data_IF_065804427929
#
_entry.id   IF_065804427929
#
_cell.length_a   1.000
_cell.length_b   1.000
_cell.length_c   1.000
_cell.angle_alpha   90.00
_cell.angle_beta   90.00
_cell.angle_gamma   90.00
#
_symmetry.space_group_name_H-M   'P 1'
#
loop_
_entity.id
_entity.type
_entity.pdbx_description
1 polymer ?
#
# COMPACT_ATOMS: atom_id res chain seq x y z
N UNK A 1 -2.04 19.64 -18.68
CA UNK A 1 -1.91 19.50 -17.08
C UNK A 1 -1.98 17.86 -17.42
N UNK A 2 -1.46 17.13 -17.19
CA UNK A 2 -1.86 15.65 -16.67
C UNK A 2 -3.03 15.41 -15.92
N UNK A 3 -4.32 14.45 -16.48
CA UNK A 3 -5.46 14.24 -15.67
C UNK A 3 -4.83 13.50 -14.58
N UNK A 4 -5.06 14.05 -13.09
CA UNK A 4 -4.97 12.95 -12.44
C UNK A 4 -5.40 11.16 -12.15
N UNK A 5 -5.17 10.56 -12.30
CA UNK A 5 -5.25 9.00 -11.80
C UNK A 5 -6.06 8.59 -10.96
N UNK A 6 -6.77 9.56 -10.26
CA UNK A 6 -7.59 9.65 -8.52
C UNK A 6 -9.39 9.40 -9.05
N UNK A 7 -9.91 8.42 -8.42
CA UNK A 7 -11.10 8.66 -8.65
C UNK A 7 -11.34 9.39 -7.28
N UNK A 8 -12.24 10.66 -7.37
CA UNK A 8 -12.31 11.59 -6.25
C UNK A 8 -13.95 10.89 -5.27
N UNK A 9 -14.42 9.85 -6.29
CA UNK A 9 -15.52 9.69 -5.28
C UNK A 9 -14.92 8.28 -4.86
N UNK A 10 -14.27 7.50 -5.18
CA UNK A 10 -13.55 6.34 -4.34
C UNK A 10 -12.48 6.40 -3.22
N UNK A 11 -11.98 7.83 -3.92
CA UNK A 11 -11.11 8.20 -2.11
C UNK A 11 -11.79 8.32 -1.26
N UNK A 12 -13.55 9.32 -1.41
CA UNK A 12 -14.14 9.86 -0.27
C UNK A 12 -14.86 8.56 0.06
N UNK A 13 -15.18 7.66 -0.40
CA UNK A 13 -15.56 6.31 0.50
C UNK A 13 -14.58 5.65 1.36
N UNK A 14 -13.45 5.32 0.89
CA UNK A 14 -12.67 4.99 1.76
C UNK A 14 -12.11 6.23 2.62
N UNK A 15 -12.03 6.92 2.87
CA UNK A 15 -12.17 7.92 3.82
C UNK A 15 -12.86 7.89 4.87
N UNK A 16 -14.16 8.52 4.50
CA UNK A 16 -15.24 7.81 4.89
C UNK A 16 -15.41 6.65 5.95
N UNK A 17 -14.81 5.50 6.09
CA UNK A 17 -14.70 4.28 6.66
C UNK A 17 -13.32 4.08 7.46
N UNK A 18 -12.20 4.93 6.93
CA UNK A 18 -10.99 4.53 7.53
C UNK A 18 -10.80 4.21 8.83
N UNK A 19 -11.74 4.96 9.86
CA UNK A 19 -11.14 4.77 11.08
C UNK A 19 -11.95 3.52 12.24
N UNK A 20 -12.63 2.51 10.87
CA UNK A 20 -12.69 1.10 11.35
C UNK A 20 -12.17 -0.06 10.57
N UNK A 21 -10.84 0.42 10.19
CA UNK A 21 -9.78 -0.18 9.29
C UNK A 21 -9.16 -1.51 10.29
N UNK A 22 -8.76 -1.18 11.45
CA UNK A 22 -8.17 -1.90 12.71
C UNK A 22 -9.07 -2.50 13.41
N UNK A 23 -10.38 -2.46 13.10
CA UNK A 23 -12.00 -3.29 14.04
C UNK A 23 -12.07 -4.80 13.15
N UNK A 24 -10.89 -5.62 14.12
CA UNK A 24 -11.20 -7.45 13.24
C UNK A 24 -12.93 -7.74 13.47
N UNK A 25 -13.49 -7.00 13.98
CA UNK A 25 -14.77 -7.27 13.77
C UNK A 25 -16.15 -6.72 12.50
N UNK A 26 -15.49 -5.44 12.53
CA UNK A 26 -16.42 -4.36 11.66
C UNK A 26 -15.97 -4.62 10.25
N UNK A 27 -16.45 -3.60 9.42
CA UNK A 27 -16.85 -3.70 7.75
C UNK A 27 -15.20 -4.62 7.45
N UNK A 28 -14.11 -4.26 7.74
CA UNK A 28 -12.73 -5.06 7.19
C UNK A 28 -12.30 -6.11 7.42
N UNK A 29 -13.48 -6.76 8.48
CA UNK A 29 -13.31 -8.06 9.05
C UNK A 29 -12.62 -9.23 7.66
N UNK A 30 -12.76 -9.15 6.34
CA UNK A 30 -12.95 -10.03 5.02
C UNK A 30 -10.93 -9.77 5.07
N UNK A 31 -10.43 -8.63 5.30
CA UNK A 31 -9.48 -8.04 4.67
C UNK A 31 -8.54 -8.50 6.01
N UNK A 32 -8.74 -8.56 7.14
CA UNK A 32 -8.25 -8.93 8.55
C UNK A 32 -7.84 -10.36 8.14
N UNK A 33 -8.74 -11.47 7.49
CA UNK A 33 -9.04 -12.81 7.11
C UNK A 33 -7.96 -13.17 6.39
N UNK A 34 -8.00 -12.45 4.93
CA UNK A 34 -7.10 -12.47 3.83
C UNK A 34 -5.91 -11.95 3.90
N UNK A 35 -5.43 -11.04 4.85
CA UNK A 35 -3.71 -10.65 4.68
C UNK A 35 -2.88 -11.25 5.39
N UNK A 36 -2.91 -12.29 6.40
CA UNK A 36 -2.14 -13.23 6.71
C UNK A 36 -1.39 -14.26 5.24
N UNK A 37 -2.94 -14.30 4.42
CA UNK A 37 -2.47 -15.43 3.11
C UNK A 37 -1.84 -14.29 2.35
N UNK A 38 -2.15 -13.33 2.05
CA UNK A 38 -1.20 -12.41 1.02
C UNK A 38 -0.23 -12.13 1.72
N UNK A 39 0.37 -11.58 2.74
CA UNK A 39 1.79 -11.89 3.78
C UNK A 39 2.39 -12.75 3.43
N UNK A 40 1.82 -14.15 3.01
CA UNK A 40 2.50 -15.30 2.90
C UNK A 40 2.84 -15.58 2.02
N UNK A 41 1.77 -15.26 1.25
CA UNK A 41 2.09 -15.70 -0.52
C UNK A 41 3.50 -14.61 -1.01
N UNK A 42 3.76 -13.58 -0.91
CA UNK A 42 4.19 -12.19 -1.06
C UNK A 42 5.93 -13.32 -0.35
N UNK A 43 5.57 -13.72 0.50
CA UNK A 43 7.32 -14.32 1.47
C UNK A 43 7.68 -15.74 0.79
N UNK A 44 6.63 -15.96 0.47
CA UNK A 44 7.07 -17.40 -0.36
C UNK A 44 7.46 -16.86 -1.67
N UNK A 45 7.73 -16.57 -2.51
CA UNK A 45 8.09 -15.55 -3.39
C UNK A 45 9.58 -14.66 -3.48
N UNK A 46 9.65 -13.91 -2.39
CA UNK A 46 11.06 -13.37 -2.53
C UNK A 46 10.94 -12.90 -0.39
N UNK A 47 12.49 -13.46 -0.17
CA UNK A 47 12.48 -12.80 1.64
C UNK A 47 12.24 -11.46 1.68
N UNK A 48 11.76 -11.15 2.31
CA UNK A 48 11.49 -9.46 2.73
C UNK A 48 12.53 -8.93 3.69
N UNK A 49 13.24 -9.55 4.25
CA UNK A 49 14.20 -9.29 5.08
C UNK A 49 14.77 -7.98 4.47
N UNK A 50 15.22 -6.84 5.18
CA UNK A 50 15.88 -5.54 4.42
C UNK A 50 15.38 -5.37 3.06
N UNK A 51 14.72 -5.52 2.66
CA UNK A 51 14.45 -5.50 1.24
C UNK A 51 13.04 -4.16 0.93
N UNK A 52 13.55 -3.27 0.63
CA UNK A 52 12.53 -1.90 0.27
C UNK A 52 11.20 -2.40 -0.09
N UNK A 53 10.16 -2.24 0.26
CA UNK A 53 8.83 -2.55 0.13
C UNK A 53 7.71 -1.31 -0.43
N UNK A 54 6.90 -1.34 -1.45
CA UNK A 54 5.91 -0.11 -1.56
C UNK A 54 4.90 -0.34 -1.69
N UNK A 55 3.64 -0.56 -0.34
CA UNK A 55 2.41 -1.05 -0.80
C UNK A 55 1.22 0.29 -1.19
N UNK A 56 1.29 -0.31 -2.14
CA UNK A 56 0.01 1.11 -3.51
C UNK A 56 -1.34 1.00 -2.79
N UNK A 57 -1.82 2.09 -2.70
CA UNK A 57 -2.75 1.97 -1.67
C UNK A 57 -3.38 1.26 -0.56
N UNK A 58 -2.11 1.82 0.22
CA UNK A 58 -2.55 1.31 1.72
C UNK A 58 -3.59 0.75 2.90
N UNK A 59 -4.19 1.62 2.42
CA UNK A 59 -5.50 1.77 3.90
C UNK A 59 -5.32 2.02 4.75
N UNK A 60 -5.37 1.68 5.78
CA UNK A 60 -5.20 1.50 7.18
C UNK A 60 -3.79 0.69 7.73
N UNK A 61 -3.14 0.38 6.44
CA UNK A 61 -2.05 -0.51 7.18
C UNK A 61 -1.46 -1.99 7.59
N UNK A 62 -2.74 -2.43 7.23
CA UNK A 62 -2.67 -4.18 7.49
C UNK A 62 -1.80 -4.57 6.71
N UNK A 63 -1.37 -4.99 5.17
CA UNK A 63 -0.12 -5.62 4.54
C UNK A 63 0.40 -4.81 5.11
N UNK A 64 0.93 -3.82 5.39
CA UNK A 64 2.54 -2.86 5.26
C UNK A 64 2.87 -3.43 6.63
N UNK A 65 1.90 -3.71 7.73
CA UNK A 65 2.31 -4.13 8.82
C UNK A 65 2.46 -5.32 9.03
N UNK A 66 2.14 -6.19 8.45
CA UNK A 66 2.13 -8.18 7.92
C UNK A 66 4.07 -7.92 7.59
N UNK A 67 4.01 -7.24 6.21
CA UNK A 67 5.45 -6.94 5.78
C UNK A 67 6.40 -6.83 6.17
N UNK A 68 6.39 -5.33 7.57
CA UNK A 68 7.37 -5.10 8.05
C UNK A 68 7.72 -6.07 9.28
N UNK A 69 6.50 -6.64 10.00
CA UNK A 69 6.88 -8.19 10.59
C UNK A 69 7.36 -8.99 10.08
N UNK A 70 7.82 -9.58 8.95
CA UNK A 70 8.52 -10.25 8.02
C UNK A 70 10.28 -9.57 7.64
N UNK A 71 10.07 -8.13 8.11
CA UNK A 71 11.92 -7.52 8.75
C UNK A 71 12.03 -6.78 6.79
N UNK A 72 10.40 -6.49 6.32
CA UNK A 72 11.08 -5.78 5.32
C UNK A 72 11.54 -4.18 5.61
N UNK A 73 11.23 -2.80 4.89
CA UNK A 73 11.82 -1.66 4.87
C UNK A 73 10.71 -1.10 4.22
N UNK A 74 9.27 -0.79 5.19
CA UNK A 74 7.96 -0.29 4.58
C UNK A 74 7.63 0.90 4.20
N UNK A 75 7.16 1.39 2.74
CA UNK A 75 6.69 2.60 2.56
C UNK A 75 4.96 2.22 2.48
N UNK A 76 4.45 2.72 2.42
CA UNK A 76 2.74 2.97 2.73
C UNK A 76 2.04 4.05 1.83
N UNK A 77 1.27 3.91 0.66
CA UNK A 77 1.11 5.51 0.02
C UNK A 77 -0.35 4.71 -0.17
N UNK A 78 -1.21 6.10 -0.09
CA UNK A 78 -2.91 6.36 -0.23
C UNK A 78 -2.87 7.43 -1.08
N UNK A 79 -3.97 7.46 -1.58
CA UNK A 79 -4.82 8.95 -1.97
C UNK A 79 -5.64 9.32 -0.99
N UNK A 80 -6.23 8.60 -0.09
CA UNK A 80 -6.84 8.44 1.23
C UNK A 80 -6.36 9.04 2.77
N UNK A 81 -6.09 10.58 2.60
CA UNK A 81 -5.43 11.22 3.61
C UNK A 81 -5.88 10.29 5.36
N UNK A 82 -7.30 10.38 5.68
CA UNK A 82 -7.74 9.72 6.61
C UNK A 82 -6.91 8.47 6.33
N UNK A 83 -7.15 7.53 6.05
CA UNK A 83 -6.44 5.79 6.19
C UNK A 83 -5.19 5.96 6.63
N UNK A 84 -4.33 6.97 5.97
CA UNK A 84 -3.20 7.15 5.64
C UNK A 84 -2.61 7.73 8.02
N UNK A 85 -3.48 8.62 8.06
CA UNK A 85 -3.88 9.25 9.73
C UNK A 85 -3.55 7.86 10.64
N UNK A 86 -4.71 7.02 10.41
CA UNK A 86 -5.25 6.01 10.90
C UNK A 86 -3.17 4.97 11.25
N UNK A 87 -3.43 4.77 9.36
CA UNK A 87 -1.92 3.72 9.53
C UNK A 87 -0.80 4.43 10.12
N UNK A 88 -0.71 5.59 9.92
CA UNK A 88 0.75 6.59 11.02
C UNK A 88 0.14 5.90 12.71
N UNK A 89 -1.17 6.31 12.88
CA UNK A 89 -1.47 5.81 14.54
C UNK A 89 -0.90 4.67 15.33
N UNK A 90 -1.95 3.56 13.68
CA UNK A 90 -1.55 2.61 14.35
C UNK A 90 -0.17 1.90 14.58
N UNK A 91 0.69 2.35 13.23
CA UNK A 91 1.99 1.61 13.36
C UNK A 91 2.78 1.97 14.38
N UNK A 92 2.61 3.36 14.98
CA UNK A 92 3.49 4.14 16.24
C UNK A 92 2.83 3.74 17.52
N UNK A 93 1.62 3.00 17.70
CA UNK A 93 1.39 2.97 18.65
C UNK A 93 2.16 1.50 19.16
N UNK A 94 2.14 0.55 17.80
CA UNK A 94 2.59 -0.80 18.03
C UNK A 94 4.33 -0.98 17.88
N UNK A 95 4.98 0.23 17.68
CA UNK A 95 6.49 0.73 17.53
C UNK A 95 7.24 0.12 16.22
N UNK A 96 6.23 0.49 15.40
CA UNK A 96 6.65 -0.16 13.87
C UNK A 96 6.77 1.18 12.78
N UNK A 97 7.85 1.14 12.70
CA UNK A 97 8.35 2.32 11.90
C UNK A 97 8.25 1.82 10.39
N UNK A 98 7.60 2.62 10.10
CA UNK A 98 6.35 2.39 8.82
C UNK A 98 6.57 4.19 8.05
N UNK A 99 7.38 3.90 6.99
CA UNK A 99 7.03 6.02 6.46
C UNK A 99 5.25 5.80 5.76
N UNK A 100 4.13 6.90 5.94
CA UNK A 100 3.26 6.46 5.53
C UNK A 100 3.11 7.70 4.04
N UNK A 101 2.79 8.05 3.11
CA UNK A 101 2.49 9.32 2.49
C UNK A 101 0.63 9.14 2.08
N UNK A 102 0.36 10.49 1.92
CA UNK A 102 -0.72 10.62 0.97
C UNK A 102 0.00 10.55 -0.01
N UNK A 103 -0.10 10.22 -0.85
CA UNK A 103 0.24 10.25 -2.21
C UNK A 103 0.14 9.39 -2.89
N UNK A 104 -0.35 9.52 -4.22
CA UNK A 104 -0.10 8.72 -5.60
C UNK A 104 0.61 8.04 -5.91
N UNK A 105 1.01 6.68 -6.53
CA UNK A 105 2.50 6.01 -7.04
C UNK A 105 2.79 7.16 -8.46
N UNK A 106 1.95 7.91 -9.15
CA UNK A 106 2.65 8.83 -10.43
C UNK A 106 3.06 9.98 -9.42
N UNK A 107 2.32 10.62 -8.79
CA UNK A 107 3.74 11.59 -7.24
C UNK A 107 5.04 11.00 -6.80
N UNK A 108 4.95 9.73 -6.74
CA UNK A 108 5.98 9.00 -6.04
C UNK A 108 7.55 8.66 -7.05
N UNK A 109 6.80 8.25 -8.53
CA UNK A 109 7.56 8.10 -9.11
C UNK A 109 9.13 9.04 -9.36
N UNK A 110 8.36 10.09 -9.12
CA UNK A 110 8.90 11.58 -10.02
C UNK A 110 10.72 11.55 -8.74
N UNK A 111 10.65 10.95 -7.61
CA UNK A 111 11.18 10.87 -6.48
C UNK A 111 11.75 9.22 -6.44
N UNK A 112 11.37 8.46 -7.12
CA UNK A 112 11.53 6.80 -6.04
C UNK A 112 11.51 5.84 -7.43
N UNK A 113 12.01 6.28 -8.75
CA UNK A 113 12.32 5.09 -10.00
C UNK A 113 13.38 4.48 -9.73
N UNK A 114 12.90 3.07 -10.37
CA UNK A 114 13.56 1.95 -9.49
C UNK A 114 14.40 1.48 -8.50
N UNK A 115 13.39 1.55 -7.73
CA UNK A 115 14.11 1.65 -6.40
C UNK A 115 13.48 1.44 -5.15
N UNK A 116 12.24 0.22 -5.37
CA UNK A 116 11.76 -0.34 -4.58
C UNK A 116 12.13 -2.12 -5.06
N UNK A 117 12.19 -2.79 -4.34
CA UNK A 117 12.02 -4.75 -4.37
C UNK A 117 10.89 -5.57 -4.63
N UNK A 118 10.44 -4.50 -3.91
CA UNK A 118 8.80 -5.12 -4.15
C UNK A 118 7.77 -3.91 -4.25
N UNK A 119 7.04 -4.15 -5.09
CA UNK A 119 5.47 -3.20 -4.76
C UNK A 119 4.56 -3.77 -4.77
N UNK A 120 3.84 -3.68 -3.70
CA UNK A 120 2.29 -4.37 -3.73
C UNK A 120 0.84 -3.44 -4.26
N UNK A 121 0.31 -3.79 -5.25
CA UNK A 121 -1.17 -3.14 -5.82
C UNK A 121 -2.21 -3.64 -5.41
N UNK A 122 -2.66 -4.29 -4.26
CA UNK A 122 -3.61 -5.25 -3.72
C UNK A 122 -4.75 -4.50 -3.97
N UNK A 123 -6.43 -4.53 -4.26
CA UNK A 123 -7.41 -4.35 -4.62
C UNK A 123 -7.58 -2.56 -5.04
N UNK A 124 -6.90 -2.28 -5.82
CA UNK A 124 -6.49 -0.84 -6.20
C UNK A 124 -6.87 -0.48 -7.50
N UNK A 125 -6.15 -1.57 -8.40
CA UNK A 125 -6.49 -1.20 -9.96
C UNK A 125 -7.99 -1.32 -10.41
N UNK A 126 -9.20 -1.74 -9.75
CA UNK A 126 -10.92 -1.56 -9.77
C UNK A 126 -11.10 -0.32 -9.46
N UNK A 127 -10.25 0.90 -8.51
CA UNK A 127 -11.22 1.65 -8.00
C UNK A 127 -9.85 2.94 -8.68
N UNK A 128 -9.41 2.86 -9.85
CA UNK A 128 -8.68 3.85 -10.58
C UNK A 128 -9.38 4.44 -12.28
N UNK A 129 -9.24 5.33 -12.86
CA UNK A 129 -9.64 5.46 -14.18
C UNK A 129 -8.87 5.01 -15.35
N UNK A 130 -7.59 4.93 -14.99
CA UNK A 130 -6.80 4.10 -15.59
C UNK A 130 -5.68 2.92 -14.93
N UNK A 131 -6.13 1.62 -15.07
CA UNK A 131 -5.34 1.08 -14.06
C UNK A 131 -4.29 0.40 -15.16
N UNK A 132 -4.18 0.50 -16.44
CA UNK A 132 -2.91 -0.02 -17.10
C UNK A 132 -1.68 1.02 -17.19
N UNK A 133 -1.93 2.43 -16.90
CA UNK A 133 -1.44 3.36 -16.42
C UNK A 133 -0.57 3.03 -14.96
N UNK A 134 -1.28 2.64 -13.87
CA UNK A 134 -0.78 2.85 -12.98
C UNK A 134 -0.06 1.31 -12.47
N UNK A 135 -0.37 0.33 -13.48
CA UNK A 135 0.72 -1.02 -13.65
C UNK A 135 1.69 -0.39 -14.07
N UNK A 136 2.36 0.28 -15.36
CA UNK A 136 3.11 0.82 -16.02
C UNK A 136 3.97 1.96 -14.72
N UNK A 137 3.62 2.58 -13.90
CA UNK A 137 3.81 3.15 -12.64
C UNK A 137 4.50 2.35 -11.53
N UNK A 138 3.95 1.36 -11.20
CA UNK A 138 4.18 0.22 -10.45
C UNK A 138 5.57 -0.17 -10.93
N UNK A 139 5.65 -0.63 -11.75
CA UNK A 139 6.83 -1.17 -12.58
C UNK A 139 8.06 -0.44 -12.69
N UNK A 140 8.10 0.70 -13.16
CA UNK A 140 8.74 2.09 -13.13
C UNK A 140 9.09 2.14 -11.94
N UNK A 141 8.76 1.77 -10.58
CA UNK A 141 9.18 2.20 -8.83
C UNK A 141 10.26 1.03 -8.94
N UNK A 142 9.75 -0.45 -9.40
CA UNK A 142 10.33 -1.40 -9.25
C UNK A 142 11.86 -1.28 -9.68
N UNK A 143 12.88 -1.72 -9.09
CA UNK A 143 14.32 -2.05 -9.24
C UNK A 143 14.19 -3.31 -10.42
N UNK A 144 15.33 -3.51 -11.47
CA UNK A 144 15.57 -4.53 -12.33
C UNK A 144 15.30 -5.52 -11.48
N UNK A 145 14.31 -6.78 -11.95
CA UNK A 145 14.24 -8.11 -10.93
C UNK A 145 13.34 -7.54 -9.76
N UNK A 146 12.28 -6.84 -9.71
CA UNK A 146 12.00 -6.11 -8.67
C UNK A 146 10.42 -7.28 -8.94
N UNK A 147 9.92 -7.40 -7.82
CA UNK A 147 8.55 -8.03 -7.85
C UNK A 147 7.09 -6.83 -7.83
N UNK A 148 6.49 -7.19 -8.97
CA UNK A 148 5.04 -6.76 -8.55
C UNK A 148 4.22 -7.32 -8.13
N UNK A 149 3.11 -7.24 -7.05
CA UNK A 149 2.06 -8.17 -6.81
C UNK A 149 0.87 -7.40 -7.09
#
# INVERSE_FOLDING_TARGET
MAMSNIDQQEVKKFSDIAESWWDKNGDFKPLHVINPLRASYISEKINLENKNVLDVGCGGGLLCEAMYDQGAIVTGIDAAGPGIEVAKIHSQKNNKNIDYFEKTAEELITEKKNYYDVVTCLEVLEHVPDPGHLVKVCVDLLKPDGYLF
#
